data_IF_149582945054
#
_entry.id   IF_149582945054
#
_cell.length_a   1.000
_cell.length_b   1.000
_cell.length_c   1.000
_cell.angle_alpha   90.00
_cell.angle_beta   90.00
_cell.angle_gamma   90.00
#
_symmetry.space_group_name_H-M   'P 1'
#
loop_
_entity.id
_entity.type
_entity.pdbx_description
1 polymer ?
#
# COMPACT_ATOMS: atom_id res chain seq x y z
N UNK A 1 -18.60 0.36 -10.15
CA UNK A 1 -18.17 1.70 -10.78
C UNK A 1 -16.71 1.38 -10.55
N UNK A 2 -16.20 2.72 -11.06
CA UNK A 2 -15.55 3.48 -11.03
C UNK A 2 -15.62 4.39 -9.26
N UNK A 3 -14.56 3.94 -8.35
CA UNK A 3 -14.50 4.48 -7.19
C UNK A 3 -14.88 5.86 -7.42
N UNK A 4 -15.44 6.94 -6.61
CA UNK A 4 -15.13 8.31 -6.24
C UNK A 4 -14.78 8.58 -5.26
N UNK A 5 -14.01 7.97 -4.59
CA UNK A 5 -12.55 8.75 -3.48
C UNK A 5 -11.72 9.23 -4.21
N UNK A 6 -11.14 10.80 -3.54
CA UNK A 6 -9.95 10.79 -3.99
C UNK A 6 -9.01 11.00 -3.12
N UNK A 7 -7.94 10.71 -3.68
CA UNK A 7 -6.50 10.85 -2.77
C UNK A 7 -5.68 11.99 -3.08
N UNK A 8 -5.23 12.33 -2.22
CA UNK A 8 -4.06 13.56 -2.20
C UNK A 8 -2.98 13.09 -1.20
N UNK A 9 -1.37 13.12 -1.95
CA UNK A 9 -0.38 12.65 -1.46
C UNK A 9 0.24 14.07 -0.45
N UNK A 10 0.98 13.63 0.46
CA UNK A 10 1.50 14.83 1.30
C UNK A 10 2.69 14.35 1.37
N UNK A 11 3.82 14.72 1.06
CA UNK A 11 5.40 14.22 1.49
C UNK A 11 5.65 14.22 -0.50
N UNK A 12 6.74 14.75 -0.45
CA UNK A 12 7.72 14.49 -1.60
C UNK A 12 8.90 13.58 -1.51
N UNK A 13 8.21 12.80 -2.99
CA UNK A 13 9.15 11.37 -3.15
C UNK A 13 10.56 11.95 -3.66
N UNK A 14 10.38 12.77 -4.32
CA UNK A 14 11.43 13.66 -5.34
C UNK A 14 11.40 13.11 -6.16
N UNK A 15 12.21 12.84 -7.23
CA UNK A 15 12.34 12.39 -8.33
C UNK A 15 12.86 10.92 -7.81
N UNK A 16 12.81 10.67 -7.16
CA UNK A 16 12.98 8.60 -6.62
C UNK A 16 11.77 7.75 -7.16
N UNK A 17 12.09 6.68 -7.92
CA UNK A 17 10.93 5.73 -8.34
C UNK A 17 10.24 5.61 -6.90
N UNK A 18 9.46 5.08 -6.82
CA UNK A 18 8.56 4.94 -5.87
C UNK A 18 7.66 3.26 -6.13
N UNK A 19 7.18 2.56 -5.19
CA UNK A 19 6.85 1.16 -5.48
C UNK A 19 5.53 0.95 -4.07
N UNK A 20 4.71 0.39 -4.10
CA UNK A 20 3.67 0.10 -3.80
C UNK A 20 4.33 -1.35 -2.23
N UNK A 21 3.98 -1.12 -0.94
CA UNK A 21 3.96 -1.58 0.21
C UNK A 21 3.38 -3.01 0.22
N UNK A 22 4.19 -4.28 0.37
CA UNK A 22 3.40 -5.77 0.50
C UNK A 22 3.76 -5.35 2.66
N UNK A 23 2.60 -5.62 2.58
CA UNK A 23 2.12 -6.06 4.00
C UNK A 23 2.89 -7.28 4.74
N UNK A 24 3.03 -7.18 6.07
CA UNK A 24 3.65 -7.82 7.08
C UNK A 24 2.93 -8.83 7.48
N UNK A 25 1.61 -8.55 7.21
CA UNK A 25 0.60 -9.57 7.74
C UNK A 25 0.36 -10.40 6.60
N UNK A 26 0.42 -11.37 6.46
CA UNK A 26 0.01 -12.18 5.64
C UNK A 26 -1.26 -12.43 4.96
N UNK A 27 -2.11 -12.31 6.79
CA UNK A 27 -4.07 -12.44 6.38
C UNK A 27 -4.74 -11.28 5.95
N UNK A 28 -3.76 -9.69 5.77
CA UNK A 28 -4.59 -8.56 5.38
C UNK A 28 -4.15 -8.13 4.44
N UNK A 29 -4.72 -7.31 3.50
CA UNK A 29 -4.91 -6.91 2.05
C UNK A 29 -5.96 -5.59 2.44
N UNK A 30 -5.49 -4.16 1.94
CA UNK A 30 -6.62 -3.43 1.49
C UNK A 30 -8.03 -3.86 0.70
N UNK A 31 -8.71 -3.61 1.20
CA UNK A 31 -10.02 -3.74 0.30
C UNK A 31 -10.09 -3.77 -1.34
N UNK A 32 -10.82 -4.94 -1.88
CA UNK A 32 -10.44 -4.82 -3.12
C UNK A 32 -11.85 -4.48 -3.82
N UNK A 33 -12.70 -3.91 -3.22
CA UNK A 33 -13.71 -2.92 -3.43
C UNK A 33 -14.80 -2.51 -1.94
N UNK A 34 -15.75 -1.73 -2.12
CA UNK A 34 -16.54 -0.82 -1.43
C UNK A 34 -17.70 -0.96 -1.28
N UNK A 35 -18.53 -0.41 -0.96
CA UNK A 35 -20.10 0.37 -1.40
C UNK A 35 -19.88 2.22 -1.50
N UNK A 36 -20.16 2.55 -1.79
CA UNK A 36 -20.11 4.39 -1.42
C UNK A 36 -21.39 4.98 -2.58
N UNK A 37 -21.67 6.04 -1.96
CA UNK A 37 -22.74 7.17 -2.79
C UNK A 37 -22.68 6.92 -4.33
N UNK A 38 -23.39 6.07 -5.15
CA UNK A 38 -23.16 6.42 -6.11
C UNK A 38 -24.63 7.00 -6.72
N UNK A 39 -25.69 6.95 -6.93
CA UNK A 39 -27.12 7.09 -7.50
C UNK A 39 -27.98 7.58 -6.40
N UNK A 40 -28.97 8.95 -7.22
CA UNK A 40 -29.23 9.39 -6.31
C UNK A 40 -31.05 8.39 -7.23
N UNK A 41 -32.49 8.34 -6.58
CA UNK A 41 -33.21 7.83 -7.04
C UNK A 41 -33.96 8.19 -8.65
N UNK A 42 -33.66 9.23 -9.23
CA UNK A 42 -33.35 9.87 -10.59
C UNK A 42 -32.28 9.06 -11.64
N UNK A 43 -31.28 9.15 -10.50
CA UNK A 43 -30.41 8.38 -11.54
C UNK A 43 -30.40 6.81 -12.22
N UNK A 44 -31.30 6.05 -10.63
CA UNK A 44 -31.71 5.05 -11.07
C UNK A 44 -32.53 4.32 -12.21
N UNK A 45 -33.59 5.40 -11.61
CA UNK A 45 -34.62 5.57 -12.98
C UNK A 45 -34.15 5.45 -14.24
N UNK A 46 -33.20 6.79 -14.67
CA UNK A 46 -32.55 6.85 -15.94
C UNK A 46 -31.80 5.58 -16.18
N UNK A 47 -31.04 4.94 -14.92
CA UNK A 47 -30.03 3.83 -15.63
C UNK A 47 -31.18 2.74 -15.78
N UNK A 48 -32.18 2.39 -15.51
CA UNK A 48 -33.27 0.99 -15.66
C UNK A 48 -33.76 1.86 -17.10
N UNK A 49 -33.99 2.66 -17.03
CA UNK A 49 -34.21 2.98 -18.49
C UNK A 49 -33.38 3.01 -20.18
N UNK A 50 -32.26 3.78 -19.60
CA UNK A 50 -31.39 3.30 -20.42
C UNK A 50 -31.20 1.72 -20.53
N UNK A 51 -31.07 1.39 -20.20
CA UNK A 51 -30.67 -0.52 -19.82
C UNK A 51 -32.03 -0.84 -20.60
N UNK A 52 -33.37 -0.42 -20.58
CA UNK A 52 -34.50 -0.73 -21.36
C UNK A 52 -34.19 -0.32 -22.91
N UNK A 53 -33.40 0.63 -23.57
CA UNK A 53 -33.17 0.95 -24.84
C UNK A 53 -31.75 -0.01 -25.21
N UNK A 54 -31.69 -0.76 -24.64
CA UNK A 54 -30.06 -1.68 -25.27
C UNK A 54 -31.14 -2.90 -25.75
N UNK A 55 -30.68 -2.75 -27.24
CA UNK A 55 -31.50 -3.56 -28.08
C UNK A 55 -30.72 -5.03 -28.62
N UNK A 56 -29.75 -5.58 -27.57
CA UNK A 56 -29.14 -6.62 -28.15
C UNK A 56 -29.93 -8.18 -27.86
N UNK A 57 -30.65 -8.16 -28.57
CA UNK A 57 -31.28 -9.62 -28.73
C UNK A 57 -32.55 -9.66 -27.26
N UNK A 58 -32.99 -8.07 -27.31
CA UNK A 58 -33.87 -8.70 -26.26
C UNK A 58 -33.43 -8.55 -24.37
N UNK A 59 -31.96 -8.47 -24.62
CA UNK A 59 -31.26 -8.49 -23.16
C UNK A 59 -31.47 -7.13 -22.34
N UNK A 60 -31.75 -5.86 -23.26
CA UNK A 60 -31.82 -4.86 -22.49
C UNK A 60 -33.05 -4.87 -21.59
N UNK A 61 -33.91 -5.22 -22.50
CA UNK A 61 -35.81 -5.59 -21.62
C UNK A 61 -35.92 -6.80 -20.66
N UNK A 62 -35.24 -7.36 -21.04
CA UNK A 62 -34.71 -8.57 -19.54
C UNK A 62 -34.22 -7.92 -18.27
N UNK A 63 -32.97 -7.05 -18.26
CA UNK A 63 -32.24 -6.31 -17.40
C UNK A 63 -32.98 -5.49 -16.77
N UNK A 64 -33.77 -4.33 -17.70
CA UNK A 64 -34.74 -3.50 -17.22
C UNK A 64 -35.64 -3.97 -16.61
N UNK A 65 -36.02 -5.06 -17.22
CA UNK A 65 -37.40 -5.41 -16.47
C UNK A 65 -36.67 -6.25 -14.91
N UNK A 66 -36.11 -6.68 -14.60
CA UNK A 66 -35.33 -7.45 -13.58
C UNK A 66 -34.78 -5.89 -12.45
N UNK A 67 -34.60 -5.07 -12.76
CA UNK A 67 -34.15 -3.84 -11.83
C UNK A 67 -35.53 -3.39 -11.96
N UNK A 68 -36.61 -3.53 -12.87
CA UNK A 68 -37.66 -2.32 -11.94
C UNK A 68 -38.66 -3.39 -11.55
N UNK A 69 -38.40 -5.07 -11.17
CA UNK A 69 -38.85 -5.82 -10.42
C UNK A 69 -38.13 -5.65 -9.14
N UNK A 70 -37.06 -4.87 -8.93
CA UNK A 70 -36.15 -4.93 -7.51
C UNK A 70 -36.39 -3.12 -7.32
N UNK A 71 -36.15 -2.05 -8.05
CA UNK A 71 -36.42 -0.93 -7.15
C UNK A 71 -37.93 0.02 -8.04
N UNK A 72 -38.63 -0.63 -8.43
CA UNK A 72 -39.56 -0.21 -8.91
C UNK A 72 -41.11 -0.70 -8.45
N UNK A 73 -40.91 -2.04 -8.25
CA UNK A 73 -42.18 -2.79 -7.59
C UNK A 73 -42.17 -3.81 -6.53
N UNK A 74 -40.43 -3.86 -6.22
CA UNK A 74 -40.23 -4.78 -4.91
C UNK A 74 -40.21 -3.77 -3.61
N UNK A 75 -38.47 -4.61 -3.51
CA UNK A 75 -38.28 -3.53 -2.08
C UNK A 75 -37.74 -2.09 -2.28
N UNK A 76 -37.95 -1.44 -3.21
CA UNK A 76 -38.09 -0.39 -3.36
C UNK A 76 -39.04 -0.04 -4.01
N UNK A 77 -40.27 1.36 -3.85
CA UNK A 77 -41.23 1.69 -4.45
C UNK A 77 -40.93 2.73 -5.56
N UNK A 78 -41.14 2.71 -6.87
CA UNK A 78 -41.06 3.92 -7.67
C UNK A 78 -39.66 4.07 -7.43
N UNK A 79 -38.91 3.42 -7.63
CA UNK A 79 -37.23 3.91 -7.33
C UNK A 79 -36.66 4.69 -6.42
N UNK A 80 -37.57 4.91 -5.34
CA UNK A 80 -37.69 6.01 -3.97
C UNK A 80 -37.47 7.70 -4.34
N UNK A 81 -38.29 7.43 -5.70
CA UNK A 81 -38.33 9.00 -6.35
C UNK A 81 -38.97 10.09 -4.95
N UNK A 82 -40.23 9.99 -4.13
CA UNK A 82 -40.39 10.76 -3.05
C UNK A 82 -39.11 10.52 -2.25
N UNK A 83 -38.09 10.09 -2.28
CA UNK A 83 -37.27 9.98 -1.49
C UNK A 83 -35.47 11.07 -1.77
N UNK A 84 -35.95 11.56 -2.92
CA UNK A 84 -35.15 12.38 -3.59
C UNK A 84 -34.48 12.71 -3.06
N UNK A 85 -33.27 13.64 -2.79
CA UNK A 85 -32.29 14.53 -1.86
C UNK A 85 -32.08 14.05 -0.37
N UNK A 86 -32.79 13.19 0.18
CA UNK A 86 -32.62 12.49 1.05
C UNK A 86 -31.76 11.16 1.44
N UNK A 87 -30.94 10.92 0.67
CA UNK A 87 -30.12 9.83 0.75
C UNK A 87 -29.94 9.48 -1.11
N UNK A 88 -28.98 8.78 -0.78
CA UNK A 88 -28.35 7.94 -2.31
C UNK A 88 -28.46 6.04 -2.08
N UNK A 89 -28.29 5.67 -3.56
CA UNK A 89 -28.08 4.64 -3.57
C UNK A 89 -26.77 4.29 -3.76
N UNK A 90 -26.25 3.43 -2.51
CA UNK A 90 -24.57 2.88 -2.49
C UNK A 90 -25.19 1.59 -3.79
N UNK A 91 -23.37 2.31 -3.95
CA UNK A 91 -23.42 0.62 -5.25
C UNK A 91 -21.65 0.24 -4.85
N UNK A 92 -21.69 -0.96 -5.37
CA UNK A 92 -20.16 -1.57 -5.37
C UNK A 92 -19.02 -0.34 -6.40
N UNK A 93 -18.01 -0.13 -5.37
CA UNK A 93 -16.73 0.28 -6.30
C UNK A 93 -15.41 -0.44 -6.10
N UNK A 94 -14.63 -0.76 -6.85
CA UNK A 94 -13.76 -1.01 -7.21
C UNK A 94 -11.96 -0.19 -7.04
N UNK A 95 -11.78 -1.14 -6.08
CA UNK A 95 -10.47 -0.67 -5.93
C UNK A 95 -9.22 -0.95 -7.19
N UNK A 96 -9.10 0.24 -8.00
CA UNK A 96 -8.35 0.12 -9.34
C UNK A 96 -6.74 -0.79 -8.88
N UNK A 97 -6.31 -0.53 -8.18
CA UNK A 97 -4.85 -1.34 -7.69
C UNK A 97 -5.24 -2.37 -7.21
N UNK A 98 -6.38 -3.27 -7.16
CA UNK A 98 -7.15 -4.25 -6.83
C UNK A 98 -8.05 -5.15 -7.69
N UNK A 99 -8.27 -4.55 -8.88
CA UNK A 99 -9.27 -4.84 -10.34
C UNK A 99 -9.03 -6.32 -10.42
N UNK A 100 -8.00 -6.62 -10.43
CA UNK A 100 -7.66 -8.10 -10.48
C UNK A 100 -7.58 -9.14 -9.70
N UNK A 101 -7.92 -8.97 -8.66
CA UNK A 101 -7.98 -9.26 -7.23
C UNK A 101 -8.90 -10.15 -7.30
N UNK A 102 -9.48 -11.34 -6.83
CA UNK A 102 -10.80 -11.89 -6.73
C UNK A 102 -11.90 -11.30 -5.75
N UNK A 103 -11.31 -11.00 -4.61
CA UNK A 103 -12.20 -10.15 -3.86
C UNK A 103 -12.71 -8.83 -4.57
N UNK A 104 -12.63 -8.65 -5.59
CA UNK A 104 -12.77 -6.92 -6.40
C UNK A 104 -14.37 -7.74 -6.53
N UNK A 105 -15.06 -8.57 -6.37
CA UNK A 105 -16.32 -9.05 -7.02
C UNK A 105 -17.32 -9.61 -5.65
N UNK A 106 -16.24 -9.11 -4.27
CA UNK A 106 -16.96 -9.54 -3.23
C UNK A 106 -17.93 -8.59 -2.73
N UNK A 107 -18.47 -7.55 -3.41
CA UNK A 107 -19.32 -6.15 -3.43
C UNK A 107 -20.29 -6.55 -4.65
N UNK A 108 -21.19 -7.71 -4.13
CA UNK A 108 -22.06 -7.89 -5.32
C UNK A 108 -23.07 -7.66 -5.22
N UNK A 109 -23.96 -6.57 -4.31
CA UNK A 109 -24.93 -6.30 -3.76
C UNK A 109 -25.72 -5.14 -4.63
N UNK A 110 -26.74 -5.57 -5.26
CA UNK A 110 -27.48 -4.83 -6.45
C UNK A 110 -27.78 -3.26 -5.59
N UNK A 111 -27.12 -1.95 -5.85
CA UNK A 111 -27.35 -0.69 -5.44
C UNK A 111 -28.41 -0.36 -4.22
N UNK A 112 -28.21 -0.41 -3.17
CA UNK A 112 -29.07 0.17 -1.83
C UNK A 112 -29.21 1.03 -1.50
N UNK A 113 -30.55 2.04 -0.62
CA UNK A 113 -30.34 3.26 -0.22
C UNK A 113 -30.32 3.31 0.77
N UNK A 114 -29.60 4.23 1.05
CA UNK A 114 -28.79 4.86 2.33
C UNK A 114 -29.80 6.18 2.76
N UNK A 115 -30.04 6.93 3.84
CA UNK A 115 -30.70 7.95 3.74
C UNK A 115 -29.41 9.08 4.18
N UNK A 116 -29.20 10.12 3.85
CA UNK A 116 -28.46 10.67 4.32
C UNK A 116 -28.10 10.79 6.12
N UNK A 117 -26.64 11.33 6.05
CA UNK A 117 -26.16 11.33 7.53
C UNK A 117 -26.42 9.65 8.50
N UNK A 118 -26.55 8.30 7.68
CA UNK A 118 -26.61 7.35 8.32
C UNK A 118 -25.41 6.58 7.56
N UNK A 119 -25.08 5.83 8.67
CA UNK A 119 -24.28 4.71 8.67
C UNK A 119 -24.60 3.32 8.42
N UNK A 120 -24.31 3.10 7.39
CA UNK A 120 -25.24 1.55 6.76
C UNK A 120 -24.20 0.10 7.84
N UNK A 121 -25.08 -0.57 8.00
CA UNK A 121 -24.61 -1.60 8.61
C UNK A 121 -24.35 -3.01 7.67
N UNK A 122 -23.79 -2.32 6.49
CA UNK A 122 -22.87 -2.91 5.51
C UNK A 122 -21.52 -3.40 5.63
N UNK A 123 -20.85 -4.22 6.13
CA UNK A 123 -19.45 -4.40 6.63
C UNK A 123 -18.58 -3.09 5.60
N UNK A 124 -18.75 -3.62 3.95
CA UNK A 124 -17.90 -2.69 2.72
C UNK A 124 -18.82 -1.64 2.85
N UNK A 125 -19.17 -0.62 3.52
CA UNK A 125 -19.35 0.59 3.24
C UNK A 125 -18.36 1.31 3.67
N UNK A 126 -18.37 2.28 2.53
CA UNK A 126 -17.13 3.22 2.96
C UNK A 126 -16.89 3.84 3.72
N UNK A 127 -16.33 3.84 4.97
CA UNK A 127 -15.72 3.97 6.11
C UNK A 127 -14.26 4.62 6.15
N UNK A 128 -14.46 5.81 7.73
CA UNK A 128 -12.44 5.86 7.32
C UNK A 128 -12.04 4.95 7.82
N UNK A 129 -12.34 3.58 7.88
CA UNK A 129 -11.43 2.39 8.18
C UNK A 129 -11.09 2.10 6.45
N UNK A 130 -12.13 2.21 5.67
CA UNK A 130 -12.16 1.66 4.08
C UNK A 130 -11.14 2.65 3.45
N UNK A 131 -11.50 3.75 3.80
CA UNK A 131 -10.49 5.39 2.97
C UNK A 131 -8.83 5.10 3.94
N UNK A 132 -8.64 4.51 4.80
CA UNK A 132 -7.16 4.09 5.42
C UNK A 132 -6.79 3.14 4.73
N UNK A 133 -7.74 2.26 4.86
CA UNK A 133 -6.74 1.19 3.97
C UNK A 133 -6.61 0.92 2.06
N UNK A 134 -7.71 1.83 1.85
CA UNK A 134 -7.56 2.16 0.35
C UNK A 134 -6.12 3.48 0.26
N UNK A 135 -6.18 4.33 1.28
CA UNK A 135 -4.84 5.18 1.08
C UNK A 135 -3.81 4.56 1.35
N UNK A 136 -3.37 3.17 2.18
CA UNK A 136 -2.42 2.31 2.29
C UNK A 136 -2.15 1.88 0.65
N UNK A 137 -2.73 1.51 -0.17
CA UNK A 137 -2.61 0.95 -1.60
C UNK A 137 -2.04 2.03 -2.48
N UNK A 138 -2.24 3.94 -1.78
CA UNK A 138 -2.01 4.74 -2.39
C UNK A 138 -0.44 4.92 -1.88
N UNK A 139 0.10 4.51 -1.02
CA UNK A 139 1.61 5.19 -0.51
C UNK A 139 2.14 4.67 -1.33
N UNK A 140 2.88 6.14 -1.55
CA UNK A 140 4.07 6.16 -2.73
C UNK A 140 5.81 5.77 -2.01
N UNK A 141 5.74 5.05 -1.21
CA UNK A 141 7.20 5.02 -0.46
C UNK A 141 7.94 4.71 -1.30
N UNK A 142 9.51 5.06 -1.32
CA UNK A 142 10.38 5.50 -2.07
C UNK A 142 11.35 3.81 -2.25
N UNK A 143 11.59 3.69 -3.49
CA UNK A 143 13.08 2.40 -3.49
C UNK A 143 13.82 2.60 -2.51
N UNK A 144 14.08 1.62 -1.61
CA UNK A 144 15.33 1.22 -0.30
C UNK A 144 16.27 0.90 -1.07
N UNK A 145 17.00 2.40 -1.73
CA UNK A 145 18.31 2.83 -1.97
C UNK A 145 19.22 2.53 -1.26
N UNK A 146 20.17 1.65 -0.86
CA UNK A 146 20.92 1.30 0.65
C UNK A 146 22.81 2.10 -0.12
N UNK A 147 23.37 2.66 0.67
CA UNK A 147 24.51 3.22 0.37
C UNK A 147 25.11 2.01 1.16
N UNK A 148 26.60 1.65 0.78
CA UNK A 148 27.59 0.41 1.08
C UNK A 148 28.64 0.86 1.17
N UNK A 149 29.77 0.77 2.04
CA UNK A 149 31.10 0.72 2.34
C UNK A 149 31.85 -0.59 2.64
N UNK A 150 32.79 -1.02 1.25
CA UNK A 150 33.07 -0.60 0.33
C UNK A 150 32.44 -0.41 -0.92
N UNK A 151 31.50 0.53 -1.65
CA UNK A 151 30.83 0.81 -2.89
C UNK A 151 31.14 -0.54 -3.85
N UNK A 152 32.19 -0.90 -4.18
CA UNK A 152 32.84 -1.75 -5.22
C UNK A 152 32.77 -3.24 -4.46
N UNK A 153 33.66 -4.06 -4.58
CA UNK A 153 33.84 -4.99 -4.56
C UNK A 153 34.01 -5.51 -2.67
N UNK A 154 33.36 -6.53 -1.61
CA UNK A 154 33.27 -7.09 -1.03
C UNK A 154 34.90 -7.63 -0.58
N UNK A 155 35.63 -7.77 0.51
CA UNK A 155 36.41 -8.67 1.14
C UNK A 155 35.81 -9.62 1.99
N UNK A 156 36.57 -11.34 1.55
CA UNK A 156 35.84 -12.11 3.29
C UNK A 156 36.50 -11.79 4.00
N UNK A 157 35.71 -12.08 5.13
CA UNK A 157 36.17 -11.11 6.63
C UNK A 157 36.26 -10.41 6.68
N UNK A 158 35.92 -8.82 6.22
CA UNK A 158 36.18 -7.83 6.13
C UNK A 158 34.59 -7.19 6.25
N UNK A 159 33.94 -6.19 6.71
CA UNK A 159 32.78 -5.72 7.34
C UNK A 159 32.68 -5.07 5.90
N UNK A 160 31.11 -5.13 5.64
CA UNK A 160 30.57 -4.34 4.62
C UNK A 160 29.57 -3.30 5.22
N UNK A 161 29.26 -2.35 5.36
CA UNK A 161 28.97 -1.02 6.15
C UNK A 161 28.04 -0.72 5.16
N UNK A 162 26.55 -0.59 5.53
CA UNK A 162 24.78 -0.67 5.14
C UNK A 162 25.01 0.48 6.08
N UNK A 163 24.44 1.77 5.33
CA UNK A 163 23.45 2.90 5.87
C UNK A 163 22.13 3.47 4.94
N UNK A 164 21.20 3.92 5.20
CA UNK A 164 20.61 4.81 4.08
C UNK A 164 20.87 6.24 4.01
N UNK A 165 20.65 7.19 3.03
CA UNK A 165 20.50 8.34 3.29
C UNK A 165 19.10 8.68 3.63
N UNK A 166 19.34 9.59 4.57
CA UNK A 166 18.35 10.43 5.54
C UNK A 166 17.36 11.32 4.69
N UNK A 167 17.79 11.86 3.59
CA UNK A 167 17.56 12.63 2.75
C UNK A 167 16.03 11.95 2.28
N UNK A 168 16.13 10.92 2.00
CA UNK A 168 15.38 10.17 1.48
C UNK A 168 14.10 9.21 1.71
N UNK A 169 14.13 8.65 2.91
CA UNK A 169 13.37 7.48 3.37
C UNK A 169 13.03 8.72 4.56
N UNK A 170 12.03 9.38 4.30
CA UNK A 170 11.15 10.34 5.16
C UNK A 170 9.51 9.81 5.38
N UNK A 171 8.90 10.03 6.36
CA UNK A 171 7.47 9.74 6.15
C UNK A 171 7.04 10.41 5.17
N UNK A 172 5.56 9.34 4.32
CA UNK A 172 4.87 9.69 3.45
C UNK A 172 3.78 9.45 3.75
N UNK A 173 2.65 10.34 3.22
CA UNK A 173 1.04 10.31 3.72
C UNK A 173 0.58 9.92 2.38
N UNK A 174 -0.87 9.93 2.65
CA UNK A 174 -2.01 9.80 1.52
C UNK A 174 -3.40 10.12 2.42
N UNK A 175 -4.64 10.98 1.98
CA UNK A 175 -5.59 11.51 2.23
C UNK A 175 -6.31 10.81 1.32
N UNK A 176 -6.99 9.64 2.02
CA UNK A 176 -7.97 9.68 1.07
C UNK A 176 -9.54 9.97 1.35
N UNK A 177 -10.36 10.60 0.86
CA UNK A 177 -11.62 11.71 0.35
C UNK A 177 -12.78 11.49 -0.41
N UNK A 178 -14.28 11.38 0.33
CA UNK A 178 -15.01 11.28 -0.17
C UNK A 178 -15.64 12.28 -0.65
N UNK A 179 -16.10 13.20 -1.71
CA UNK A 179 -16.38 14.33 -2.32
C UNK A 179 -17.79 14.27 -1.40
N UNK A 180 -18.37 15.49 -1.21
CA UNK A 180 -19.86 15.60 -0.87
C UNK A 180 -20.38 15.10 0.55
N UNK A 181 -19.26 14.51 1.26
CA UNK A 181 -19.36 13.74 2.58
C UNK A 181 -19.21 14.29 3.86
N UNK A 182 -17.79 14.96 3.57
CA UNK A 182 -16.69 15.75 4.63
C UNK A 182 -15.71 14.45 5.43
N UNK A 183 -15.86 13.16 4.45
CA UNK A 183 -15.14 12.06 5.21
C UNK A 183 -14.06 12.58 4.51
N UNK A 184 -12.86 12.05 5.44
CA UNK A 184 -11.27 11.48 4.73
C UNK A 184 -10.87 10.76 6.06
N UNK A 185 -9.61 9.93 5.16
CA UNK A 185 -8.70 9.20 6.45
C UNK A 185 -7.30 9.80 5.45
N UNK A 186 -6.02 10.13 6.69
CA UNK A 186 -4.94 9.82 5.81
C UNK A 186 -4.88 9.20 6.45
N UNK A 187 -3.57 8.10 5.62
CA UNK A 187 -2.27 7.21 6.15
C UNK A 187 -0.83 7.57 5.76
N UNK A 188 -0.15 7.52 6.95
CA UNK A 188 1.18 8.00 7.12
C UNK A 188 2.11 6.39 7.05
N UNK A 189 3.26 6.45 6.46
CA UNK A 189 3.77 5.23 6.63
C UNK A 189 5.11 5.85 7.18
N UNK A 190 5.77 5.79 7.86
CA UNK A 190 6.56 5.72 9.07
C UNK A 190 8.10 4.85 8.88
N UNK A 191 9.41 5.72 7.91
CA UNK A 191 10.62 3.79 8.15
C UNK A 191 10.46 3.83 9.33
N UNK A 192 11.10 2.78 9.85
CA UNK A 192 11.12 2.31 11.36
C UNK A 192 12.76 1.08 11.42
N UNK A 193 12.94 0.38 10.43
CA UNK A 193 13.95 -0.70 10.43
C UNK A 193 14.31 -1.28 8.83
N UNK A 194 15.74 -1.09 8.56
CA UNK A 194 15.65 -1.73 7.28
C UNK A 194 16.35 -3.12 7.78
N UNK A 195 15.88 -4.67 7.22
CA UNK A 195 16.11 -5.50 7.43
C UNK A 195 17.22 -5.79 6.40
N UNK A 196 18.22 -6.34 6.60
CA UNK A 196 19.44 -7.03 5.60
C UNK A 196 19.53 -8.42 5.58
N UNK A 197 19.50 -9.01 3.90
CA UNK A 197 19.29 -10.32 3.96
C UNK A 197 20.57 -10.77 2.89
N UNK A 198 21.76 -11.56 3.33
CA UNK A 198 23.13 -11.52 2.18
C UNK A 198 22.73 -11.93 1.39
N UNK A 199 21.71 -13.31 1.12
CA UNK A 199 22.03 -13.66 -0.17
C UNK A 199 22.22 -15.17 0.07
N UNK A 200 23.27 -15.81 1.43
CA UNK A 200 23.77 -16.37 1.62
C UNK A 200 24.02 -16.85 2.28
N UNK A 201 24.17 -18.16 3.42
CA UNK A 201 24.61 -18.33 4.75
C UNK A 201 25.95 -18.52 4.97
N UNK A 202 27.03 -18.31 3.85
CA UNK A 202 28.24 -18.04 4.22
C UNK A 202 28.62 -16.27 4.38
N UNK A 203 27.79 -15.65 5.10
CA UNK A 203 27.91 -14.38 5.95
C UNK A 203 27.25 -14.25 7.09
N UNK A 204 27.96 -13.03 7.67
CA UNK A 204 27.48 -12.51 9.17
C UNK A 204 26.59 -11.47 8.91
N UNK A 205 25.79 -11.04 9.86
CA UNK A 205 25.08 -9.94 9.65
C UNK A 205 25.11 -8.84 11.49
N UNK A 206 25.16 -8.08 10.84
CA UNK A 206 25.36 -6.80 11.77
C UNK A 206 24.07 -6.00 11.93
N UNK A 207 23.31 -5.75 12.82
CA UNK A 207 23.08 -6.81 13.77
C UNK A 207 22.90 -8.03 13.83
N UNK A 208 23.16 -8.87 14.23
CA UNK A 208 22.57 -10.33 14.57
C UNK A 208 21.48 -10.92 13.79
N UNK A 209 20.38 -10.11 14.13
CA UNK A 209 19.23 -9.86 13.63
C UNK A 209 19.19 -9.42 11.87
N UNK A 210 19.72 -8.89 11.67
CA UNK A 210 19.72 -8.46 10.10
C UNK A 210 18.93 -7.11 10.53
N UNK A 211 17.93 -6.63 11.29
CA UNK A 211 17.31 -5.42 11.58
C UNK A 211 17.88 -4.53 12.14
N UNK A 212 18.27 -3.71 11.09
CA UNK A 212 18.54 -2.24 11.43
C UNK A 212 18.05 -1.36 12.10
N UNK A 213 17.50 -0.79 13.10
CA UNK A 213 16.40 -0.12 13.17
C UNK A 213 16.60 1.20 13.37
N UNK A 214 15.81 2.86 13.68
CA UNK A 214 16.51 4.09 13.64
C UNK A 214 17.28 4.30 14.53
N UNK A 215 18.21 4.95 14.41
CA UNK A 215 19.20 5.70 15.46
C UNK A 215 18.48 6.30 16.36
N UNK A 216 18.47 7.07 16.82
CA UNK A 216 18.39 8.33 18.08
C UNK A 216 17.73 9.49 17.03
N UNK A 217 18.80 10.11 16.26
CA UNK A 217 18.64 10.78 15.25
C UNK A 217 18.10 10.63 14.27
N UNK A 218 17.23 9.44 14.01
CA UNK A 218 16.72 8.91 12.60
C UNK A 218 17.07 8.27 11.65
N UNK A 219 18.27 8.57 11.79
CA UNK A 219 19.33 7.55 10.53
C UNK A 219 19.08 6.25 10.25
N UNK A 220 19.05 5.48 9.85
CA UNK A 220 19.58 3.71 9.51
C UNK A 220 20.68 3.47 9.54
N UNK A 221 21.75 2.56 10.01
CA UNK A 221 23.14 2.47 9.90
C UNK A 221 24.07 3.50 9.90
N UNK A 222 25.13 3.67 10.19
CA UNK A 222 26.04 4.39 10.52
C UNK A 222 26.37 4.86 8.97
N UNK A 223 27.32 5.94 8.57
CA UNK A 223 28.39 6.15 6.95
C UNK A 223 29.51 5.62 7.54
N UNK A 224 30.49 4.82 6.83
CA UNK A 224 31.15 4.34 7.42
C UNK A 224 32.16 6.10 7.23
N UNK A 225 32.90 6.00 7.88
CA UNK A 225 34.47 7.00 8.26
C UNK A 225 35.72 6.61 7.99
N UNK A 226 36.71 6.98 7.61
CA UNK A 226 38.12 6.47 7.12
C UNK A 226 38.67 6.35 9.01
N UNK A 227 39.25 5.03 9.07
CA UNK A 227 39.44 4.50 10.55
C UNK A 227 38.79 3.88 10.92
N UNK A 228 36.96 3.44 10.45
CA UNK A 228 36.75 2.58 11.17
C UNK A 228 37.04 1.26 10.49
N UNK A 229 38.04 0.54 10.05
CA UNK A 229 38.17 -0.29 9.36
C UNK A 229 37.96 -1.36 10.42
N UNK A 230 38.30 -1.21 11.46
CA UNK A 230 38.29 -2.36 13.14
C UNK A 230 37.18 -2.36 13.82
N UNK A 231 36.36 -1.30 13.07
CA UNK A 231 34.63 -1.09 14.23
C UNK A 231 33.79 -2.06 13.35
N UNK A 232 32.87 -2.49 14.26
CA UNK A 232 31.60 -3.48 14.00
C UNK A 232 30.36 -2.74 13.30
N UNK A 233 30.09 -2.89 12.33
CA UNK A 233 29.21 -1.74 11.61
C UNK A 233 27.45 -1.78 12.48
N UNK A 234 26.95 -0.56 12.56
CA UNK A 234 25.86 -0.74 13.52
C UNK A 234 24.62 -1.39 12.47
N UNK A 235 24.88 -1.18 11.06
CA UNK A 235 23.73 -1.87 10.09
C UNK A 235 25.27 -2.52 9.16
N UNK A 236 25.82 -3.84 8.81
CA UNK A 236 26.07 -4.22 7.37
C UNK A 236 26.19 -6.20 7.32
N UNK A 237 27.28 -6.30 6.79
CA UNK A 237 27.39 -7.73 6.45
C UNK A 237 28.89 -8.02 6.37
N UNK A 238 29.42 -9.42 6.82
CA UNK A 238 30.87 -9.59 6.22
C UNK A 238 30.69 -11.30 5.76
N UNK A 239 31.13 -11.10 4.70
CA UNK A 239 31.18 -12.61 3.62
C UNK A 239 32.13 -13.61 4.23
N UNK A 240 31.95 -14.77 4.35
CA UNK A 240 32.87 -15.61 5.20
C UNK A 240 33.33 -16.48 3.78
N UNK A 241 32.95 -16.23 2.30
CA UNK A 241 33.22 -16.99 1.17
C UNK A 241 33.27 -15.75 -0.06
N UNK A 242 33.66 -16.44 -0.93
CA UNK A 242 34.60 -15.36 -2.11
C UNK A 242 33.05 -16.00 -2.75
N UNK A 243 32.53 -14.97 -3.80
CA UNK A 243 31.56 -15.58 -4.49
C UNK A 243 31.80 -15.99 -6.00
N UNK A 244 33.28 -16.29 -6.08
CA UNK A 244 33.83 -17.02 -6.79
C UNK A 244 33.52 -16.28 -8.67
N UNK A 245 33.69 -14.96 -8.60
CA UNK A 245 33.43 -14.53 -9.85
C UNK A 245 31.86 -14.50 -10.23
N UNK A 246 31.00 -14.46 -9.64
CA UNK A 246 29.46 -14.07 -9.16
C UNK A 246 29.16 -13.13 -8.44
N UNK A 247 27.92 -12.89 -7.79
CA UNK A 247 28.07 -12.19 -6.82
C UNK A 247 26.65 -12.68 -6.01
N UNK A 248 26.45 -12.24 -4.37
CA UNK A 248 25.58 -12.05 -3.98
C UNK A 248 24.30 -11.20 -3.98
N UNK A 249 23.34 -11.76 -3.92
CA UNK A 249 21.84 -10.12 -3.61
C UNK A 249 22.01 -10.29 -2.71
N UNK A 250 22.50 -9.19 -2.54
CA UNK A 250 22.20 -8.51 -0.58
C UNK A 250 20.92 -7.79 -1.00
N UNK A 251 19.77 -8.32 -0.31
CA UNK A 251 18.49 -7.86 -0.05
C UNK A 251 18.52 -7.32 0.74
N UNK A 252 17.95 -5.34 0.55
CA UNK A 252 17.71 -4.55 1.85
C UNK A 252 15.92 -4.21 1.73
N UNK A 253 15.47 -4.62 2.98
CA UNK A 253 14.02 -4.33 3.09
C UNK A 253 13.55 -3.74 3.89
N UNK A 254 13.24 -2.24 3.87
CA UNK A 254 12.60 -1.40 4.72
C UNK A 254 11.90 -1.52 5.21
N UNK A 255 10.95 -1.66 6.56
CA UNK A 255 10.08 -1.52 7.06
C UNK A 255 9.08 -0.47 7.29
N UNK A 256 8.04 0.03 7.25
CA UNK A 256 7.25 0.65 7.45
C UNK A 256 6.30 0.70 8.35
N UNK A 257 6.15 1.67 9.42
CA UNK A 257 4.89 1.43 10.46
C UNK A 257 3.94 2.46 9.99
N UNK A 258 2.54 2.02 9.79
CA UNK A 258 1.45 2.40 9.25
C UNK A 258 0.56 2.81 10.01
N UNK A 259 0.46 4.17 10.39
CA UNK A 259 -0.38 4.35 11.06
C UNK A 259 -1.42 5.38 10.10
N UNK A 260 -2.84 5.83 10.50
CA UNK A 260 -3.67 6.93 9.97
C UNK A 260 -4.82 7.56 11.29
N UNK A 261 -5.41 8.57 10.73
CA UNK A 261 -6.48 9.12 10.94
C UNK A 261 -6.97 9.48 10.28
N UNK A 262 -8.49 10.23 10.91
CA UNK A 262 -9.73 10.41 10.19
C UNK A 262 -10.51 12.15 10.57
N UNK A 263 -11.38 12.94 10.23
CA UNK A 263 -12.05 13.66 10.27
C UNK A 263 -12.90 13.71 10.92
N UNK A 264 -13.03 11.99 11.72
CA UNK A 264 -14.20 11.81 12.09
C UNK A 264 -13.40 11.42 13.55
N UNK A 265 -12.22 11.71 14.05
CA UNK A 265 -11.38 11.64 15.33
C UNK A 265 -11.20 10.39 15.31
N UNK A 266 -11.86 9.38 14.40
CA UNK A 266 -11.15 7.81 14.51
C UNK A 266 -9.74 7.89 13.83
N UNK A 267 -9.28 6.71 14.45
CA UNK A 267 -7.65 6.35 13.71
C UNK A 267 -7.16 5.60 14.29
N UNK A 268 -6.38 4.42 13.96
CA UNK A 268 -5.73 3.13 14.30
C UNK A 268 -4.30 3.06 13.52
N UNK A 269 -3.58 1.80 14.02
CA UNK A 269 -2.40 1.56 12.78
C UNK A 269 -3.03 0.22 11.85
N UNK A 270 -2.58 0.07 10.79
CA UNK A 270 -2.68 -0.65 9.99
C UNK A 270 -1.54 -1.95 10.44
N UNK A 271 -1.22 -2.98 9.20
CA UNK A 271 -0.44 -3.50 9.33
C UNK A 271 0.81 -2.79 8.65
N UNK A 272 1.98 -2.99 9.23
CA UNK A 272 3.25 -2.70 8.40
C UNK A 272 3.58 -2.57 7.13
N UNK A 273 4.43 -1.96 6.95
CA UNK A 273 4.20 -2.49 5.08
C UNK A 273 6.10 -2.74 5.12
N UNK A 274 6.58 -3.40 3.99
CA UNK A 274 7.88 -3.48 3.31
C UNK A 274 8.24 -3.44 1.86
N UNK A 275 8.96 -2.71 2.00
CA UNK A 275 9.57 -2.04 0.40
C UNK A 275 11.05 -2.52 0.52
N UNK A 276 11.54 -2.93 -0.84
CA UNK A 276 12.98 -3.37 -0.33
C UNK A 276 13.00 -3.12 -1.85
N UNK A 277 14.90 -3.50 -2.18
CA UNK A 277 15.65 -3.53 -3.23
C UNK A 277 16.95 -4.98 -2.97
N UNK A 278 17.38 -5.22 -4.32
CA UNK A 278 18.04 -5.94 -4.18
C UNK A 278 19.64 -5.55 -4.99
N UNK A 279 21.01 -5.72 -4.23
CA UNK A 279 22.06 -5.24 -4.84
C UNK A 279 23.20 -6.72 -4.55
N UNK A 280 23.69 -6.20 -6.26
CA UNK A 280 24.36 -7.37 -6.30
C UNK A 280 25.65 -7.44 -5.17
N UNK A 281 26.47 -8.02 -5.05
CA UNK A 281 27.79 -7.97 -4.37
C UNK A 281 28.42 -8.69 -4.20
N UNK A 282 29.76 -8.75 -5.42
CA UNK A 282 30.85 -9.06 -5.42
C UNK A 282 31.75 -9.31 -4.38
N UNK A 283 32.10 -10.69 -4.00
CA UNK A 283 33.06 -10.92 -2.58
C UNK A 283 34.16 -11.66 -3.07
N UNK A 284 35.42 -11.26 -3.06
CA UNK A 284 37.06 -11.29 -3.54
C UNK A 284 37.89 -12.13 -2.05
N UNK A 285 38.52 -12.89 -2.66
CA UNK A 285 39.18 -13.23 -1.25
C UNK A 285 40.85 -12.60 -1.32
N UNK A 286 41.43 -12.48 -0.63
CA UNK A 286 42.58 -11.72 -0.65
C UNK A 286 43.83 -12.88 -0.14
N UNK A 287 44.79 -13.10 -1.46
CA UNK A 287 45.59 -14.25 -0.88
C UNK A 287 47.03 -13.77 -1.33
N UNK A 288 47.81 -13.83 -0.08
CA UNK A 288 48.87 -12.95 0.43
C UNK A 288 49.64 -14.18 0.24
N UNK A 289 50.75 -14.11 -0.89
CA UNK A 289 51.73 -15.05 -1.44
C UNK A 289 53.00 -14.42 -0.78
N UNK A 290 53.72 -14.98 0.25
CA UNK A 290 54.60 -15.11 1.03
C UNK A 290 55.70 -15.70 -0.02
N UNK A 291 56.68 -14.47 -0.43
CA UNK A 291 57.77 -15.09 -1.42
C UNK A 291 59.17 -14.87 -0.28
#
# INVERSE_FOLDING_TARGET
MQTRIQTTTNGNPGTAKTGSLSSTDSNWTPPACWYEPAFSPKEIQATVKSWRKVGIFGIGNAVGAILDSYYKHGKYKNYNLDQQGKGMFWAAAINPKRKDDPQANSCDKPPFWVPNNTTPHEPLAVSPKILAEYAYDELPVPETQIEAAPAGKSTVNLPTWVWLDKARFKPVSVTASLPGTGLSATTTATPVALHLDPGTDDAEVYPASGDCPLNADKSIGTPYTKGSADRTPSCGVTYERSSGGGTYPLRATLTWEINWTSTTGEGDSLPNGTYGDTKDVAVQEIQSTNR
#
